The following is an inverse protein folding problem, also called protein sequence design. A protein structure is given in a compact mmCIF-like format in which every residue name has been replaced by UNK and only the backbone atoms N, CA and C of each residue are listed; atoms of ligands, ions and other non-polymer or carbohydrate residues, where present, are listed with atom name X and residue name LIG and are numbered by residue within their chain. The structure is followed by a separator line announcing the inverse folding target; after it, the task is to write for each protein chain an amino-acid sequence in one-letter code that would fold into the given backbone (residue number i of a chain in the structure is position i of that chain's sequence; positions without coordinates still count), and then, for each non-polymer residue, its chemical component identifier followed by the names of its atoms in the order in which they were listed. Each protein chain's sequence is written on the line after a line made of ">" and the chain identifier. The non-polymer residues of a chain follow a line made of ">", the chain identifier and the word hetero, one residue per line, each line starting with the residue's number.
data_IF_329791282287
#
_entry.id   IF_329791282287
#
_cell.length_a   1.000
_cell.length_b   1.000
_cell.length_c   1.000
_cell.angle_alpha   90.00
_cell.angle_beta   90.00
_cell.angle_gamma   90.00
#
_symmetry.space_group_name_H-M   'P 1'
#
loop_
_entity.id
_entity.type
_entity.pdbx_description
1 polymer ?
#
# COMPACT_ATOMS: atom_id res chain seq x y z
N UNK A 1 -13.52 -9.01 32.05
CA UNK A 1 -12.88 -8.44 30.93
C UNK A 1 -13.61 -9.13 29.91
N UNK A 2 -14.07 -8.31 29.31
CA UNK A 2 -14.45 -8.89 27.37
C UNK A 2 -13.71 -8.92 26.63
N UNK A 3 -13.77 -10.10 26.55
CA UNK A 3 -12.74 -11.34 26.03
C UNK A 3 -13.28 -10.13 24.26
N UNK A 4 -12.84 -9.11 23.62
CA UNK A 4 -13.14 -8.68 22.40
C UNK A 4 -12.73 -9.75 21.19
N UNK A 5 -13.82 -10.28 20.63
CA UNK A 5 -13.27 -10.93 19.49
C UNK A 5 -12.98 -10.49 18.86
N UNK A 6 -10.96 -11.04 18.49
CA UNK A 6 -10.34 -10.20 16.95
C UNK A 6 -11.58 -11.13 15.97
N UNK A 7 -11.76 -9.62 14.90
CA UNK A 7 -12.20 -9.46 13.71
C UNK A 7 -11.53 -9.83 13.19
N UNK A 8 -12.05 -11.30 12.27
CA UNK A 8 -11.42 -12.14 11.41
C UNK A 8 -11.75 -11.14 10.17
N UNK A 9 -12.18 -9.72 9.82
CA UNK A 9 -12.99 -9.44 8.53
C UNK A 9 -12.81 -8.01 8.61
N UNK A 10 -12.54 -7.77 7.17
CA UNK A 10 -12.35 -6.09 7.02
C UNK A 10 -12.91 -5.40 6.98
N UNK A 11 -13.57 -4.59 8.10
CA UNK A 11 -14.50 -3.57 8.29
C UNK A 11 -14.55 -2.53 7.88
N UNK A 12 -13.20 -1.57 7.93
CA UNK A 12 -13.19 -0.41 7.26
C UNK A 12 -13.12 -0.23 5.78
N UNK A 13 -13.47 0.83 5.60
CA UNK A 13 -13.50 1.21 3.95
C UNK A 13 -12.23 2.09 3.88
N UNK A 14 -11.57 1.91 2.47
CA UNK A 14 -10.67 2.85 2.17
C UNK A 14 -11.19 3.39 1.30
N UNK A 15 -11.01 4.33 0.97
CA UNK A 15 -11.36 5.38 0.53
C UNK A 15 -9.48 6.31 -0.47
N UNK A 16 -10.33 6.39 -1.47
CA UNK A 16 -9.30 7.36 -2.88
C UNK A 16 -8.31 7.88 -2.28
N UNK A 17 -8.75 8.92 -1.12
CA UNK A 17 -7.79 10.05 -0.39
C UNK A 17 -6.79 9.65 0.92
N UNK A 18 -6.90 8.82 0.91
CA UNK A 18 -6.10 7.55 2.24
C UNK A 18 -5.20 7.09 1.11
N UNK A 19 -5.07 7.20 -0.28
CA UNK A 19 -3.94 6.48 -0.69
C UNK A 19 -3.13 7.85 -1.30
N UNK A 20 -3.40 9.24 -0.99
CA UNK A 20 -3.11 10.15 -1.66
C UNK A 20 -1.84 11.09 -0.86
N UNK A 21 -0.89 10.84 -2.06
CA UNK A 21 0.41 11.43 -1.62
C UNK A 21 0.83 12.59 -2.34
N UNK A 22 1.14 13.44 -1.55
CA UNK A 22 1.35 14.86 -1.81
C UNK A 22 2.73 15.09 -3.08
N UNK A 23 2.42 15.59 -4.35
CA UNK A 23 3.48 15.86 -5.07
C UNK A 23 3.10 14.81 -6.50
N UNK A 24 1.92 14.06 -6.15
CA UNK A 24 1.62 12.64 -7.07
C UNK A 24 0.16 13.43 -7.82
N UNK A 25 -0.52 12.77 -8.51
CA UNK A 25 -1.82 12.61 -8.88
C UNK A 25 -2.18 11.04 -8.85
N UNK A 26 -3.44 10.75 -9.09
CA UNK A 26 -3.83 9.43 -9.08
C UNK A 26 -4.31 9.50 -10.92
N UNK A 27 -3.39 8.45 -11.43
CA UNK A 27 -3.64 8.35 -13.06
C UNK A 27 -4.92 6.74 -12.74
N UNK A 28 -4.62 6.19 -11.88
CA UNK A 28 -5.58 4.71 -11.34
C UNK A 28 -5.75 4.48 -10.51
N UNK A 29 -7.27 3.96 -10.06
CA UNK A 29 -7.27 3.58 -8.46
C UNK A 29 -8.21 2.28 -8.86
N UNK A 30 -8.32 1.24 -8.46
CA UNK A 30 -8.88 0.13 -8.37
C UNK A 30 -8.89 -0.63 -6.33
N UNK A 31 -10.10 -1.24 -6.45
CA UNK A 31 -10.50 -1.90 -5.18
C UNK A 31 -11.25 -2.92 -5.31
N UNK A 32 -10.89 -4.33 -5.06
CA UNK A 32 -11.54 -5.46 -5.26
C UNK A 32 -10.95 -6.35 -3.88
N UNK A 33 -12.35 -6.30 -3.25
CA UNK A 33 -12.61 -7.32 -2.33
C UNK A 33 -12.43 -8.95 -2.47
N UNK A 34 -11.67 -9.23 -2.55
CA UNK A 34 -11.35 -11.12 -3.37
C UNK A 34 -12.25 -11.65 -1.94
N UNK A 35 -12.23 -11.58 -0.48
CA UNK A 35 -13.04 -12.40 0.29
C UNK A 35 -13.38 -10.97 1.41
N UNK A 36 -14.22 -11.65 2.42
CA UNK A 36 -14.31 -10.97 3.66
C UNK A 36 -12.75 -10.72 4.63
N UNK A 37 -11.71 -11.65 4.05
CA UNK A 37 -10.53 -11.44 4.92
C UNK A 37 -9.65 -11.25 4.13
N UNK A 38 -9.74 -10.70 3.21
CA UNK A 38 -8.92 -10.52 1.77
C UNK A 38 -9.29 -9.07 0.70
N UNK A 39 -8.20 -7.74 0.60
CA UNK A 39 -8.75 -6.81 -0.35
C UNK A 39 -7.52 -6.27 -0.66
N UNK A 40 -7.95 -6.22 -2.18
CA UNK A 40 -6.79 -5.44 -2.94
C UNK A 40 -6.96 -3.73 -3.39
N UNK A 41 -6.10 -3.24 -3.43
CA UNK A 41 -5.93 -1.69 -4.20
C UNK A 41 -4.87 -1.68 -4.90
N UNK A 42 -5.17 -1.59 -5.94
CA UNK A 42 -4.11 -1.28 -7.10
C UNK A 42 -4.33 0.56 -7.08
N UNK A 43 -3.56 1.00 -6.90
CA UNK A 43 -2.99 2.43 -6.94
C UNK A 43 -1.71 3.13 -8.56
N UNK A 44 -1.89 3.94 -8.92
CA UNK A 44 -1.25 4.37 -9.68
C UNK A 44 -1.19 5.91 -9.77
N UNK A 45 0.43 6.08 -9.44
CA UNK A 45 0.86 7.36 -9.33
C UNK A 45 1.31 8.19 -10.04
N UNK A 46 1.08 9.29 -10.75
CA UNK A 46 1.96 10.14 -11.94
C UNK A 46 2.42 11.28 -10.91
N UNK A 47 3.12 11.85 -11.80
CA UNK A 47 3.85 13.52 -11.22
C UNK A 47 2.57 14.24 -11.25
N UNK A 48 2.65 15.10 -10.23
CA UNK A 48 1.26 16.24 -10.27
C UNK A 48 1.80 17.61 -11.51
N UNK A 49 3.31 17.83 -11.79
CA UNK A 49 3.42 18.81 -12.90
C UNK A 49 4.53 18.47 -13.28
N UNK A 50 4.85 17.48 -13.70
CA UNK A 50 5.77 17.10 -14.84
C UNK A 50 5.46 15.88 -15.93
N UNK A 51 6.05 14.70 -16.40
CA UNK A 51 5.77 14.06 -17.53
C UNK A 51 6.56 12.46 -16.46
N UNK A 52 7.26 13.03 -15.90
CA UNK A 52 8.32 11.81 -15.33
C UNK A 52 8.98 11.82 -13.83
N UNK A 53 8.50 11.01 -13.17
CA UNK A 53 9.51 11.04 -11.69
C UNK A 53 10.76 10.62 -11.94
N UNK A 54 11.65 11.55 -11.74
CA UNK A 54 13.38 11.51 -10.99
C UNK A 54 13.52 10.36 -10.67
N UNK A 55 14.40 9.88 -10.45
CA UNK A 55 14.69 8.72 -9.24
C UNK A 55 14.77 8.88 -8.05
N UNK A 56 14.94 10.18 -7.78
CA UNK A 56 15.22 10.58 -6.43
C UNK A 56 13.60 10.98 -5.70
N UNK A 57 12.69 11.01 -6.82
CA UNK A 57 11.20 11.36 -6.50
C UNK A 57 10.57 10.32 -6.27
N UNK A 58 11.27 9.22 -7.28
CA UNK A 58 10.52 7.56 -6.47
C UNK A 58 11.43 7.26 -5.48
N UNK A 59 12.19 7.51 -5.06
CA UNK A 59 13.43 7.10 -4.00
C UNK A 59 12.08 7.36 -2.85
N UNK A 60 11.81 8.88 -2.49
CA UNK A 60 10.98 9.52 -1.87
C UNK A 60 9.53 8.88 -2.10
N UNK A 61 8.90 8.68 -3.30
CA UNK A 61 7.30 7.94 -3.12
C UNK A 61 7.47 6.81 -2.18
N UNK A 62 8.69 5.88 -2.76
CA UNK A 62 8.73 4.28 -2.07
C UNK A 62 8.42 4.83 -0.73
N UNK A 63 9.45 5.26 -0.03
CA UNK A 63 9.53 5.85 1.31
C UNK A 63 7.73 6.37 1.75
N UNK A 64 6.91 7.09 1.12
CA UNK A 64 5.98 7.69 1.36
C UNK A 64 4.76 6.24 2.03
N UNK A 65 5.04 5.47 0.72
CA UNK A 65 4.36 3.93 0.53
C UNK A 65 4.52 3.33 1.42
N UNK A 66 5.71 2.79 1.75
CA UNK A 66 5.73 2.36 3.71
C UNK A 66 5.39 2.81 4.25
N UNK A 67 5.89 3.76 4.90
CA UNK A 67 4.61 4.49 5.88
C UNK A 67 2.97 4.87 5.77
N UNK A 68 2.97 4.66 4.62
CA UNK A 68 1.35 4.25 4.40
C UNK A 68 0.86 3.02 4.30
N UNK A 69 1.39 1.57 4.60
CA UNK A 69 1.38 0.44 4.68
C UNK A 69 1.84 0.23 5.76
N UNK A 70 2.49 0.78 6.37
CA UNK A 70 2.71 0.88 8.20
C UNK A 70 1.65 1.51 8.75
N UNK A 71 1.05 2.60 8.33
CA UNK A 71 0.23 3.47 8.91
C UNK A 71 -1.37 2.95 8.93
N UNK A 72 -1.33 2.21 7.72
CA UNK A 72 -3.03 1.23 7.61
C UNK A 72 -2.63 -0.15 8.48
N UNK A 73 -1.96 -0.75 8.35
CA UNK A 73 -1.53 -1.60 9.16
C UNK A 73 -1.92 -1.32 10.80
N UNK A 74 -1.25 -0.16 11.47
CA UNK A 74 -1.84 -0.01 12.64
C UNK A 74 -3.08 0.87 12.90
N UNK A 75 -4.00 0.79 12.04
CA UNK A 75 -5.68 1.27 12.59
C UNK A 75 -6.47 0.05 11.81
N UNK A 76 -5.77 -1.02 11.99
CA UNK A 76 -6.58 -2.56 11.66
C UNK A 76 -6.52 -3.41 12.74
N UNK A 77 -7.50 -4.06 13.25
CA UNK A 77 -6.72 -4.91 14.00
C UNK A 77 -5.72 -6.20 14.04
N UNK A 78 -5.42 -6.30 14.97
CA UNK A 78 -3.76 -6.88 15.23
C UNK A 78 -3.47 -7.93 13.82
N UNK A 79 -4.60 -8.96 13.80
CA UNK A 79 -4.83 -10.08 13.14
C UNK A 79 -4.63 -10.05 11.78
N UNK A 80 -4.63 -8.35 11.33
CA UNK A 80 -5.00 -7.89 9.87
C UNK A 80 -3.69 -7.25 9.38
N UNK A 81 -2.66 -8.10 8.36
CA UNK A 81 -2.15 -6.94 7.84
C UNK A 81 -1.93 -6.16 6.44
N UNK A 82 -1.17 -5.57 6.48
CA UNK A 82 -0.69 -4.72 4.96
C UNK A 82 0.69 -4.79 4.51
N UNK A 83 0.54 -5.33 3.16
CA UNK A 83 1.43 -5.86 2.22
C UNK A 83 1.30 -4.55 1.15
N UNK A 84 2.37 -4.33 0.80
CA UNK A 84 2.69 -3.64 -0.65
C UNK A 84 3.64 -3.59 -1.71
N UNK A 85 2.85 -4.11 -2.50
CA UNK A 85 3.50 -4.84 -3.93
C UNK A 85 3.46 -3.93 -5.14
N UNK A 86 5.12 -3.29 -5.25
CA UNK A 86 5.81 -2.47 -6.13
C UNK A 86 5.54 -2.72 -7.94
N UNK A 87 4.69 -2.71 -8.71
CA UNK A 87 4.71 -3.64 -9.47
C UNK A 87 5.77 -3.42 -10.92
N UNK A 88 6.17 -1.75 -11.28
CA UNK A 88 6.87 -1.71 -12.13
C UNK A 88 8.42 -1.53 -11.85
N UNK A 89 8.44 -1.93 -10.32
CA UNK A 89 9.75 -1.72 -9.84
C UNK A 89 10.28 -3.39 -9.79
N UNK A 90 10.17 -4.45 -10.04
CA UNK A 90 10.51 -5.56 -10.50
C UNK A 90 9.37 -6.51 -9.15
N UNK A 91 8.20 -6.46 -8.96
CA UNK A 91 7.14 -6.81 -8.25
C UNK A 91 7.51 -6.96 -6.85
N UNK A 92 8.79 -6.13 -6.34
CA UNK A 92 8.59 -6.54 -5.11
C UNK A 92 7.84 -6.08 -4.02
N UNK A 93 7.30 -7.46 -2.91
CA UNK A 93 6.75 -6.87 -1.65
C UNK A 93 6.97 -6.60 -1.01
N UNK A 94 6.95 -5.21 -0.23
CA UNK A 94 7.22 -5.12 1.49
C UNK A 94 5.97 -4.85 1.85
N UNK A 95 6.63 -5.85 3.31
CA UNK A 95 5.09 -6.01 4.24
C UNK A 95 5.66 -5.32 5.54
N UNK A 96 4.79 -4.61 6.17
CA UNK A 96 4.85 -3.38 7.32
C UNK A 96 5.33 -3.76 8.39
N UNK A 97 6.32 -3.01 8.53
CA UNK A 97 7.42 -2.97 9.41
C UNK A 97 9.04 -3.90 9.36
N UNK A 98 8.71 -4.58 8.04
CA UNK A 98 10.34 -5.28 7.09
C UNK A 98 11.47 -4.48 7.46
N UNK A 99 12.46 -4.83 8.58
CA UNK A 99 13.91 -3.69 8.07
C UNK A 99 14.08 -4.12 6.31
N UNK A 100 14.48 -3.43 5.98
CA UNK A 100 15.52 -3.44 4.53
C UNK A 100 14.09 -4.35 3.57
N UNK A 101 14.37 -3.25 2.87
CA UNK A 101 13.83 -3.27 1.06
C UNK A 101 13.95 -2.34 0.42
N UNK A 102 14.72 -3.16 -0.51
CA UNK A 102 15.75 -2.65 -1.42
C UNK A 102 14.89 -2.49 -2.98
N UNK A 103 14.64 -1.29 -3.53
CA UNK A 103 14.02 -1.02 -4.95
C UNK A 103 15.24 -0.59 -5.32
N UNK A 104 15.29 -0.82 -6.51
CA UNK A 104 16.10 -0.38 -7.81
C UNK A 104 15.10 1.02 -8.15
N UNK A 105 15.61 2.28 -8.01
CA UNK A 105 14.80 3.28 -8.34
C UNK A 105 15.14 3.98 -9.72
N UNK A 106 14.17 4.51 -10.35
CA UNK A 106 14.49 4.60 -12.48
C UNK A 106 13.57 5.39 -12.13
N UNK A 107 13.93 6.42 -13.11
CA UNK A 107 13.10 7.22 -13.71
C UNK A 107 11.58 6.49 -13.88
N UNK A 108 10.32 7.21 -13.76
CA UNK A 108 9.26 6.22 -14.21
C UNK A 108 7.99 7.22 -14.61
N UNK A 109 7.63 7.30 -15.53
CA UNK A 109 6.15 8.16 -15.86
C UNK A 109 4.98 7.78 -15.11
N UNK A 110 5.27 6.74 -14.43
CA UNK A 110 3.76 6.29 -13.78
C UNK A 110 4.78 5.40 -12.47
N UNK A 111 4.55 4.86 -11.49
CA UNK A 111 5.06 4.11 -10.36
C UNK A 111 3.27 3.58 -9.86
N UNK A 112 3.33 1.96 -10.40
CA UNK A 112 1.96 1.50 -10.22
C UNK A 112 2.35 0.39 -8.48
N UNK A 113 1.27 -0.22 -8.06
CA UNK A 113 1.10 0.01 -6.61
C UNK A 113 -0.02 -1.02 -6.12
N UNK A 114 0.32 -2.18 -5.62
CA UNK A 114 -0.93 -2.93 -5.19
C UNK A 114 -0.91 -3.13 -3.69
N UNK A 115 -1.73 -2.32 -3.16
CA UNK A 115 -2.08 -2.71 -1.57
C UNK A 115 -2.42 -4.19 -1.21
N UNK A 116 -1.89 -5.01 -0.58
CA UNK A 116 -2.94 -6.13 -0.11
C UNK A 116 -3.01 -6.27 1.59
N UNK A 117 -4.49 -6.37 2.00
CA UNK A 117 -5.20 -6.09 3.40
C UNK A 117 -5.40 -8.36 3.36
N UNK A 118 -4.77 -8.65 4.14
CA UNK A 118 -5.20 -9.85 4.55
C UNK A 118 -5.46 -10.13 6.40
N UNK A 119 -6.27 -11.12 6.70
CA UNK A 119 -6.43 -11.75 7.61
C UNK A 119 -5.42 -12.94 8.14
N UNK A 120 -4.29 -12.39 8.71
CA UNK A 120 -3.41 -13.70 9.29
C UNK A 120 -3.75 -13.91 10.41
N UNK A 121 -3.89 -15.94 10.41
CA UNK A 121 -3.93 -16.89 11.22
C UNK A 121 -3.02 -17.36 12.58
N UNK A 122 -2.83 -16.83 13.89
CA UNK A 122 -1.82 -17.59 14.54
C UNK A 122 -2.37 -19.12 14.86
N UNK A 123 -2.01 -20.29 14.76
CA UNK A 123 -2.18 -21.63 14.28
C UNK A 123 -1.62 -21.59 15.76
#
# INVERSE_FOLDING_TARGET
>A
MEEGKIKNTITRSFELQDYRIEGTEFSGFWADLLSKEELVVEVNYIPENKKVFSSEEIEKLILKIRNKCESFEAQLPENIRCEVTFKNLGEKIYKAGQPDFELEPKELEELQVAYRFYVEYYI
#
